data_IF_088313320744
#
_entry.id   IF_088313320744
#
_cell.length_a   1.000
_cell.length_b   1.000
_cell.length_c   1.000
_cell.angle_alpha   90.00
_cell.angle_beta   90.00
_cell.angle_gamma   90.00
#
_symmetry.space_group_name_H-M   'P 1'
#
loop_
_entity.id
_entity.type
_entity.pdbx_description
1 polymer ?
#
# COMPACT_ATOMS: atom_id res chain seq x y z
N UNK A 1 4.36 9.49 11.85
CA UNK A 1 4.44 8.24 11.19
C UNK A 1 5.28 8.18 10.00
N UNK A 2 6.53 7.45 10.29
CA UNK A 2 7.41 7.88 8.88
C UNK A 2 6.75 7.05 7.90
N UNK A 3 7.51 7.14 6.63
CA UNK A 3 6.68 7.00 5.56
C UNK A 3 8.04 7.08 4.30
N UNK A 4 7.97 6.92 3.20
CA UNK A 4 8.85 6.91 1.89
C UNK A 4 7.96 8.00 1.42
N UNK A 5 9.39 9.26 1.54
CA UNK A 5 9.21 10.14 0.79
C UNK A 5 10.09 10.35 -1.03
N UNK A 6 10.62 9.44 -1.43
CA UNK A 6 11.44 9.20 -2.47
C UNK A 6 10.18 9.40 -3.76
N UNK A 7 10.93 9.40 -4.42
CA UNK A 7 10.37 9.41 -5.63
C UNK A 7 9.83 8.38 -6.15
N UNK A 8 8.70 7.92 -6.33
CA UNK A 8 7.27 7.11 -6.31
C UNK A 8 7.28 6.19 -7.68
N UNK A 9 7.70 6.73 -9.46
CA UNK A 9 7.20 6.20 -10.51
C UNK A 9 8.31 5.07 -10.34
N UNK A 10 9.85 5.99 -9.50
CA UNK A 10 10.87 4.97 -9.67
C UNK A 10 10.41 3.68 -8.88
N UNK A 11 9.82 3.32 -8.41
CA UNK A 11 8.92 2.16 -7.30
C UNK A 11 8.40 1.20 -8.04
N UNK A 12 7.46 2.05 -9.31
CA UNK A 12 6.24 1.59 -10.11
C UNK A 12 7.87 0.32 -11.18
N UNK A 13 8.29 1.19 -11.70
CA UNK A 13 9.45 1.07 -12.69
C UNK A 13 10.07 -0.56 -12.39
N UNK A 14 10.86 -0.53 -10.84
CA UNK A 14 11.19 -1.23 -10.03
C UNK A 14 11.03 -2.57 -10.35
N UNK A 15 9.22 -2.85 -9.90
CA UNK A 15 8.55 -3.85 -10.20
C UNK A 15 7.86 -3.97 -11.44
N UNK A 16 7.90 -3.03 -12.33
CA UNK A 16 7.72 -3.62 -13.73
C UNK A 16 6.12 -3.56 -13.65
N UNK A 17 5.99 -2.85 -12.72
CA UNK A 17 4.14 -2.58 -12.76
C UNK A 17 3.33 -1.21 -12.38
N UNK A 18 2.19 -0.67 -12.57
CA UNK A 18 2.17 0.29 -11.91
C UNK A 18 1.17 0.05 -10.67
N UNK A 19 1.98 0.64 -9.70
CA UNK A 19 1.54 0.77 -8.08
C UNK A 19 0.10 1.46 -7.71
N UNK A 20 -0.13 2.29 -8.80
CA UNK A 20 -1.19 3.26 -8.72
C UNK A 20 -0.40 4.05 -7.67
N UNK A 21 0.70 4.52 -7.31
CA UNK A 21 1.21 5.74 -6.70
C UNK A 21 1.16 7.10 -6.70
N UNK A 22 0.41 7.83 -8.09
CA UNK A 22 0.04 8.75 -8.86
C UNK A 22 -0.98 8.88 -9.35
N UNK A 23 -1.66 9.68 -9.21
CA UNK A 23 -3.14 9.66 -10.07
C UNK A 23 -3.45 9.39 -11.29
N UNK A 24 -4.14 8.66 -11.58
CA UNK A 24 -5.00 7.44 -12.48
C UNK A 24 -5.57 8.77 -13.64
N UNK A 25 -5.20 10.41 -13.85
CA UNK A 25 -4.92 11.20 -14.60
C UNK A 25 -4.76 10.82 -15.90
N UNK A 26 -3.31 10.54 -15.59
CA UNK A 26 -2.62 9.88 -17.21
C UNK A 26 -2.29 8.37 -16.95
N UNK A 27 -2.18 8.16 -18.11
CA UNK A 27 -1.60 6.37 -17.65
C UNK A 27 -0.06 6.32 -17.14
N UNK A 28 0.14 4.94 -17.17
CA UNK A 28 1.48 4.86 -16.53
C UNK A 28 2.72 5.30 -17.57
N UNK A 29 2.32 4.61 -18.99
CA UNK A 29 3.40 4.84 -19.80
C UNK A 29 3.49 6.50 -20.10
N UNK A 30 2.93 6.86 -20.11
CA UNK A 30 2.85 8.32 -20.40
C UNK A 30 3.48 9.92 -19.62
N UNK A 31 3.74 8.93 -18.02
CA UNK A 31 4.23 9.55 -17.08
C UNK A 31 5.88 9.14 -16.99
N UNK A 32 6.15 7.95 -17.67
CA UNK A 32 7.28 7.96 -17.50
C UNK A 32 8.28 7.30 -18.87
N UNK A 33 8.92 7.36 -19.25
CA UNK A 33 10.02 8.09 -20.68
C UNK A 33 10.23 6.61 -20.82
N UNK A 34 10.01 5.95 -19.84
CA UNK A 34 11.23 4.11 -19.73
C UNK A 34 10.06 3.51 -19.42
N UNK A 35 8.89 2.99 -19.07
CA UNK A 35 8.20 2.12 -17.96
C UNK A 35 9.15 0.80 -17.98
N UNK A 36 9.42 0.56 -19.09
CA UNK A 36 9.56 -1.25 -19.23
C UNK A 36 11.01 -1.32 -18.68
N UNK A 37 12.05 -0.14 -18.66
CA UNK A 37 13.37 -0.06 -18.09
C UNK A 37 13.37 0.07 -16.51
N UNK A 38 13.89 -1.17 -16.02
CA UNK A 38 14.41 -0.93 -14.64
C UNK A 38 14.95 0.27 -14.23
N UNK A 39 15.12 0.96 -13.17
CA UNK A 39 15.17 2.19 -12.35
C UNK A 39 17.17 2.00 -11.82
N UNK A 40 17.53 2.74 -12.85
CA UNK A 40 19.45 2.82 -12.52
C UNK A 40 20.28 3.08 -13.50
N UNK A 41 21.27 3.19 -13.43
CA UNK A 41 22.35 3.09 -14.72
C UNK A 41 22.36 1.97 -15.15
N UNK A 42 21.97 0.68 -14.67
CA UNK A 42 22.51 -0.82 -15.46
C UNK A 42 21.24 -0.95 -15.62
N UNK A 43 19.81 -0.47 -15.71
CA UNK A 43 18.56 -0.45 -15.49
C UNK A 43 18.25 -1.05 -17.11
N UNK A 44 19.21 -0.94 -18.33
CA UNK A 44 18.64 -1.75 -19.39
C UNK A 44 19.65 -3.04 -19.59
N UNK A 45 20.36 -3.26 -18.87
CA UNK A 45 21.21 -4.73 -18.58
C UNK A 45 20.53 -5.58 -17.58
N UNK A 46 19.68 -4.91 -16.99
CA UNK A 46 19.36 -5.95 -15.44
C UNK A 46 18.51 -6.78 -16.31
N UNK A 47 18.68 -7.60 -17.36
CA UNK A 47 17.58 -8.70 -17.73
C UNK A 47 18.00 -10.29 -16.94
N UNK A 48 18.68 -10.16 -15.99
CA UNK A 48 18.83 -11.74 -15.16
C UNK A 48 17.55 -12.28 -14.79
N UNK A 49 17.50 -14.14 -15.18
CA UNK A 49 16.76 -14.48 -14.45
C UNK A 49 16.58 -14.58 -12.79
N UNK A 50 15.44 -14.14 -12.09
CA UNK A 50 15.60 -14.26 -10.85
C UNK A 50 15.42 -15.53 -10.26
N UNK A 51 15.74 -15.80 -8.80
CA UNK A 51 15.88 -17.00 -8.09
C UNK A 51 14.47 -17.06 -7.49
N UNK A 52 13.97 -18.09 -7.38
CA UNK A 52 13.14 -18.13 -6.27
C UNK A 52 12.81 -17.06 -5.06
N UNK A 53 13.83 -16.98 -4.88
CA UNK A 53 14.04 -16.35 -3.88
C UNK A 53 13.53 -14.77 -4.13
N UNK A 54 14.29 -14.46 -5.06
CA UNK A 54 14.05 -13.13 -6.21
C UNK A 54 12.69 -12.96 -6.53
N UNK A 55 11.71 -13.73 -7.15
CA UNK A 55 10.78 -13.64 -7.17
C UNK A 55 9.78 -13.23 -6.42
N UNK A 56 9.74 -13.86 -5.11
CA UNK A 56 9.14 -13.69 -3.86
C UNK A 56 9.52 -12.42 -2.99
N UNK A 57 10.91 -12.18 -3.17
CA UNK A 57 11.10 -10.49 -2.47
C UNK A 57 10.22 -9.81 -3.24
N UNK A 58 10.55 -9.73 -4.66
CA UNK A 58 9.56 -8.79 -5.90
C UNK A 58 7.99 -8.77 -5.31
N UNK A 59 7.28 -9.68 -4.68
CA UNK A 59 6.19 -9.77 -4.93
C UNK A 59 5.72 -9.36 -3.43
N UNK A 60 6.57 -9.57 -2.37
CA UNK A 60 6.62 -8.41 -0.98
C UNK A 60 6.76 -7.36 -1.53
N UNK A 61 7.70 -6.93 -1.89
CA UNK A 61 8.08 -5.76 -2.16
C UNK A 61 6.48 -4.59 -2.94
N UNK A 62 6.14 -5.31 -4.02
CA UNK A 62 5.38 -4.73 -4.42
C UNK A 62 4.21 -4.66 -3.64
N UNK A 63 3.60 -5.59 -2.84
CA UNK A 63 2.66 -5.32 -1.81
C UNK A 63 3.12 -4.33 -0.82
N UNK A 64 4.25 -4.54 -0.26
CA UNK A 64 4.43 -3.18 0.05
C UNK A 64 4.33 -1.83 0.30
N UNK A 65 5.01 -1.81 -1.16
CA UNK A 65 4.95 -0.37 -2.08
C UNK A 65 3.44 -0.01 -2.35
N UNK A 66 2.26 -1.11 -2.79
CA UNK A 66 1.36 -0.38 -3.13
C UNK A 66 0.77 0.23 -1.89
N UNK A 67 0.43 -0.40 -0.24
CA UNK A 67 0.23 0.16 0.35
C UNK A 67 1.14 1.32 0.90
N UNK A 68 2.23 1.32 0.66
CA UNK A 68 2.81 2.65 1.28
C UNK A 68 3.60 2.19 3.12
N UNK A 69 3.42 1.15 3.13
CA UNK A 69 4.07 0.93 4.15
C UNK A 69 5.25 0.61 4.55
N UNK A 70 5.53 0.75 5.71
CA UNK A 70 7.60 0.36 6.02
C UNK A 70 7.75 -1.13 6.19
N UNK A 71 8.85 -1.69 6.00
CA UNK A 71 9.07 -2.87 6.48
C UNK A 71 8.54 -3.52 7.80
N UNK A 72 9.29 -2.41 8.87
CA UNK A 72 8.75 -3.03 10.12
C UNK A 72 7.11 -2.91 10.33
N UNK A 73 6.65 -2.46 9.96
CA UNK A 73 4.93 -2.38 10.31
C UNK A 73 4.61 -3.44 9.27
N UNK A 74 5.07 -4.08 7.74
CA UNK A 74 4.84 -5.07 6.74
C UNK A 74 4.66 -6.43 8.50
N UNK A 75 5.71 -6.29 8.65
CA UNK A 75 6.25 -7.21 9.39
C UNK A 75 5.35 -8.20 10.58
N UNK A 76 4.72 -6.70 10.96
CA UNK A 76 4.12 -6.86 12.06
C UNK A 76 2.36 -7.58 11.89
N UNK A 77 2.00 -6.81 10.42
CA UNK A 77 0.67 -7.27 9.55
C UNK A 77 1.31 -8.69 9.69
N UNK A 78 2.05 -9.32 8.73
CA UNK A 78 2.20 -10.34 8.54
C UNK A 78 2.49 -11.36 9.59
N UNK A 79 3.29 -11.29 11.07
CA UNK A 79 3.02 -12.12 12.35
C UNK A 79 1.13 -11.94 12.86
N UNK A 80 0.69 -11.29 12.65
CA UNK A 80 -0.66 -10.79 13.24
C UNK A 80 -1.20 -12.01 12.33
N UNK A 81 -0.86 -11.98 10.87
CA UNK A 81 -2.02 -12.64 9.87
C UNK A 81 -1.43 -13.92 10.23
N UNK A 82 -0.19 -14.62 10.73
CA UNK A 82 0.24 -16.18 10.57
C UNK A 82 -0.13 -16.39 11.68
N UNK A 83 -0.52 -15.37 12.93
CA UNK A 83 -1.46 -16.32 14.25
C UNK A 83 -2.74 -16.67 14.14
N UNK A 84 -3.26 -15.97 12.90
CA UNK A 84 -5.00 -16.32 12.82
C UNK A 84 -5.26 -17.52 12.30
N UNK A 85 -6.38 -17.94 12.32
CA UNK A 85 -6.26 -19.09 11.88
C UNK A 85 -6.76 -18.97 10.54
N UNK A 86 -6.73 -19.21 9.18
CA UNK A 86 -6.83 -19.66 7.49
C UNK A 86 -5.86 -19.27 7.04
N UNK A 87 -6.30 -18.90 5.82
CA UNK A 87 -5.23 -19.12 4.53
C UNK A 87 -4.47 -17.29 5.08
N UNK A 88 -2.96 -17.45 5.55
CA UNK A 88 -1.93 -16.20 5.56
C UNK A 88 -2.13 -14.82 4.59
N UNK A 89 -2.15 -15.08 3.47
CA UNK A 89 -2.34 -14.22 2.48
C UNK A 89 -3.51 -13.40 2.22
N UNK A 90 -4.71 -14.12 2.43
CA UNK A 90 -6.31 -13.46 2.37
C UNK A 90 -6.45 -12.72 3.95
N UNK A 91 -5.91 -13.14 4.90
CA UNK A 91 -5.47 -12.40 6.03
C UNK A 91 -4.94 -11.30 6.14
N UNK A 92 -3.91 -11.25 5.69
CA UNK A 92 -2.89 -10.07 5.76
C UNK A 92 -3.47 -9.20 4.07
N UNK A 93 -3.88 -9.43 3.69
CA UNK A 93 -4.38 -8.54 2.37
C UNK A 93 -5.82 -7.92 3.64
N UNK A 94 -6.91 -8.70 3.86
CA UNK A 94 -7.52 -7.90 4.40
C UNK A 94 -7.48 -6.88 5.54
N UNK A 95 -5.99 -7.51 6.59
CA UNK A 95 -5.38 -6.43 7.57
C UNK A 95 -4.93 -5.19 6.56
N UNK A 96 -4.58 -5.77 5.53
CA UNK A 96 -4.35 -3.73 4.78
C UNK A 96 -4.83 -3.02 4.12
N UNK A 97 -5.88 -4.09 3.55
CA UNK A 97 -7.73 -3.37 3.42
C UNK A 97 -8.46 -2.65 3.89
N UNK A 98 -8.32 -2.91 5.40
CA UNK A 98 -8.67 -2.66 6.56
C UNK A 98 -8.65 -1.03 7.12
N UNK A 99 -7.29 -0.60 6.44
CA UNK A 99 -6.75 0.53 7.12
C UNK A 99 -7.45 1.72 6.44
N UNK A 100 -7.25 2.46 7.57
CA UNK A 100 -8.43 3.89 7.23
C UNK A 100 -7.11 4.61 6.46
N UNK A 101 -6.66 4.89 5.84
CA UNK A 101 -5.71 5.42 4.91
C UNK A 101 -6.33 4.60 3.53
N UNK A 102 -6.61 3.68 3.47
CA UNK A 102 -6.66 2.61 2.14
C UNK A 102 -8.47 3.01 1.91
N UNK A 103 -8.53 2.47 2.87
CA UNK A 103 -10.50 2.70 2.95
C UNK A 103 -11.13 3.77 2.50
N UNK A 104 -10.56 5.12 2.67
CA UNK A 104 -10.66 6.54 2.42
C UNK A 104 -9.89 6.81 0.62
N UNK A 105 -9.31 6.05 0.34
CA UNK A 105 -8.77 5.60 -0.84
C UNK A 105 -9.88 4.82 -2.05
N UNK A 106 -10.20 4.07 -1.28
CA UNK A 106 -11.50 2.97 -2.09
C UNK A 106 -12.72 3.70 -2.47
N UNK A 107 -13.08 4.64 -1.32
CA UNK A 107 -14.18 5.34 -1.12
C UNK A 107 -14.02 6.86 -2.12
N UNK A 108 -13.08 7.06 -2.73
CA UNK A 108 -12.37 8.12 -3.78
C UNK A 108 -12.05 9.16 -3.10
N UNK A 109 -11.87 9.57 -1.54
CA UNK A 109 -11.71 10.94 -1.28
C UNK A 109 -10.73 11.25 -1.31
N UNK A 110 -9.69 10.54 -2.20
CA UNK A 110 -8.34 10.73 -2.76
C UNK A 110 -7.98 10.13 -4.35
N UNK A 111 -7.20 10.46 -4.75
CA UNK A 111 -6.82 10.25 -5.90
C UNK A 111 -5.72 9.39 -6.13
N UNK A 112 -5.01 9.18 -4.71
CA UNK A 112 -3.49 7.94 -4.26
C UNK A 112 -4.19 8.32 -2.80
N UNK A 113 -3.37 7.00 -2.38
CA UNK A 113 -3.14 6.30 -1.22
C UNK A 113 -2.37 7.37 -0.08
N UNK A 114 -1.42 8.17 -0.90
CA UNK A 114 -0.76 9.07 -0.28
C UNK A 114 -1.90 10.76 0.27
N UNK A 115 -2.72 10.58 -0.88
CA UNK A 115 -3.28 11.93 -0.93
C UNK A 115 -4.75 11.63 0.29
N UNK A 116 -5.03 10.37 0.06
CA UNK A 116 -6.05 9.61 1.12
C UNK A 116 -5.20 9.52 2.87
N UNK A 117 -3.73 9.30 2.67
CA UNK A 117 -3.29 9.52 3.87
C UNK A 117 -3.32 11.01 4.76
N UNK A 118 -2.94 12.00 3.59
CA UNK A 118 -2.94 13.47 4.25
C UNK A 118 -3.95 13.48 4.65
N UNK A 119 -4.81 13.05 3.66
CA UNK A 119 -6.47 13.77 4.40
C UNK A 119 -6.78 13.24 5.99
N UNK A 120 -6.42 11.93 6.23
CA UNK A 120 -6.67 11.34 7.17
C UNK A 120 -5.76 12.02 8.47
N UNK A 121 -4.64 12.28 8.35
CA UNK A 121 -3.50 12.86 8.57
C UNK A 121 -3.96 14.15 9.41
N UNK A 122 -4.48 15.40 8.49
CA UNK A 122 -5.38 16.59 8.65
C UNK A 122 -6.30 16.89 8.97
N UNK A 123 -6.67 15.02 9.62
CA UNK A 123 -8.46 15.66 10.31
C UNK A 123 -9.49 15.55 9.75
N UNK A 124 -9.14 15.29 8.19
CA UNK A 124 -10.50 15.86 7.64
C UNK A 124 -11.18 14.63 7.22
N UNK A 125 -10.98 13.80 7.74
CA UNK A 125 -12.12 13.09 7.49
C UNK A 125 -12.42 12.16 9.13
N UNK A 126 -13.82 12.00 9.23
CA UNK A 126 -14.98 12.05 10.53
C UNK A 126 -14.69 10.30 10.54
N UNK A 127 -14.76 9.35 11.60
CA UNK A 127 -15.05 8.20 11.67
C UNK A 127 -16.05 7.85 12.82
N UNK A 128 -17.07 7.68 12.85
CA UNK A 128 -18.50 7.87 13.62
C UNK A 128 -18.82 8.84 14.41
N UNK A 129 -18.05 10.08 13.44
CA UNK A 129 -19.01 11.14 13.89
C UNK A 129 -17.31 11.92 14.69
N UNK A 130 -16.78 11.52 15.04
CA UNK A 130 -15.30 11.64 15.53
C UNK A 130 -14.00 11.52 14.58
N UNK A 131 -13.29 13.01 14.82
CA UNK A 131 -12.25 13.26 14.02
C UNK A 131 -11.26 12.60 14.35
N UNK A 132 -10.48 11.55 13.39
CA UNK A 132 -9.38 10.69 13.27
C UNK A 132 -8.20 11.41 12.52
N UNK A 133 -7.04 10.59 12.65
CA UNK A 133 -5.59 11.95 12.42
C UNK A 133 -4.86 9.92 12.20
N UNK A 134 -5.32 9.03 12.76
CA UNK A 134 -4.72 7.81 12.68
C UNK A 134 -4.94 6.86 11.34
N UNK A 135 -4.22 7.27 10.29
CA UNK A 135 -3.84 6.21 8.59
C UNK A 135 -4.00 4.86 9.27
N UNK A 136 -3.78 4.11 9.82
CA UNK A 136 -2.88 2.83 10.16
C UNK A 136 -4.39 2.54 11.20
N UNK A 137 -5.33 3.16 12.01
CA UNK A 137 -6.49 2.86 12.34
C UNK A 137 -7.23 1.33 11.52
N UNK A 138 -7.26 0.67 12.20
CA UNK A 138 -7.73 -0.52 11.19
C UNK A 138 -9.25 -0.60 11.79
N UNK A 139 -10.59 -0.49 10.34
CA UNK A 139 -11.69 -0.61 10.81
C UNK A 139 -12.71 -1.85 10.66
N UNK A 140 -11.47 -3.00 11.18
CA UNK A 140 -12.21 -4.18 11.17
C UNK A 140 -13.00 -4.46 12.64
N UNK A 141 -12.36 -3.45 13.73
CA UNK A 141 -13.51 -3.37 14.73
C UNK A 141 -14.08 -2.46 14.95
N UNK A 142 -14.57 -1.52 13.94
CA UNK A 142 -15.16 -0.39 14.04
C UNK A 142 -16.63 -1.30 13.55
N UNK A 143 -16.62 -1.96 12.94
CA UNK A 143 -17.96 -2.67 11.89
C UNK A 143 -18.73 -3.66 12.94
N UNK A 144 -18.46 -3.81 13.57
CA UNK A 144 -18.81 -5.10 14.86
C UNK A 144 -19.82 -4.48 15.94
N UNK A 145 -21.35 -4.70 15.03
CA UNK A 145 -22.25 -3.88 16.08
C UNK A 145 -22.31 -4.58 17.20
N UNK A 146 -22.18 -3.64 18.06
CA UNK A 146 -21.95 -3.66 19.86
C UNK A 146 -23.52 -4.09 19.86
N UNK A 147 -23.64 -5.97 20.70
CA UNK A 147 -24.60 -6.83 21.08
C UNK A 147 -25.04 -5.88 21.98
N UNK A 148 -26.51 -5.16 21.98
CA UNK A 148 -27.05 -4.96 23.38
C UNK A 148 -27.22 -5.42 24.28
N UNK A 149 -26.78 -5.78 25.54
CA UNK A 149 -26.93 -5.95 26.75
C UNK A 149 -28.50 -6.63 27.32
#
# INVERSE_FOLDING_TARGET
>A
MARYLGPKLKLSRREGSDLNLKSARRSFDSKVKSAEVKPGQHGKTSGQRLSDYGTQLREKQKMKRTYGVLERQFRRYYAEASRRTGNTGEILFALLESRLDNVVYRMGFGSTRAEARQLVSHCAILVNGKKCNIPSLSLIHISEPTRPY
#
